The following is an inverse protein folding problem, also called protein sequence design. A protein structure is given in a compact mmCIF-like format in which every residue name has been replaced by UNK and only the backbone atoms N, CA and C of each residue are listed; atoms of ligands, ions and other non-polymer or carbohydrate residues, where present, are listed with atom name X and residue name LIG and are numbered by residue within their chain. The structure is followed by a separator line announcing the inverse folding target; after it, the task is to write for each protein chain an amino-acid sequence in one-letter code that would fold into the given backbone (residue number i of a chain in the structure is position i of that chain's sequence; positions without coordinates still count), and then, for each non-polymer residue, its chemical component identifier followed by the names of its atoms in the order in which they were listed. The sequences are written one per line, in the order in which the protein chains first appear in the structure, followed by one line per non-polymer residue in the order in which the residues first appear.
data_IF_870571686962
#
_entry.id   IF_870571686962
#
_cell.length_a   1.000
_cell.length_b   1.000
_cell.length_c   1.000
_cell.angle_alpha   90.00
_cell.angle_beta   90.00
_cell.angle_gamma   90.00
#
_symmetry.space_group_name_H-M   'P 1'
#
loop_
_entity.id
_entity.type
_entity.pdbx_description
1 polymer ?
#
# COMPACT_ATOMS: atom_id res chain seq x y z
N UNK A 1 -14.43 -17.96 2.87
CA UNK A 1 -13.82 -17.96 3.56
C UNK A 1 -15.15 -18.27 4.99
N UNK A 2 -16.33 -17.85 5.08
CA UNK A 2 -17.31 -18.02 5.91
C UNK A 2 -17.91 -19.58 5.85
N UNK A 3 -17.57 -20.55 4.26
CA UNK A 3 -17.65 -22.07 4.97
C UNK A 3 -16.48 -22.76 6.76
N UNK A 4 -15.75 -22.02 6.10
CA UNK A 4 -14.57 -22.38 7.46
C UNK A 4 -14.65 -21.60 8.76
N UNK A 5 -15.83 -20.65 9.09
CA UNK A 5 -15.80 -20.29 10.04
C UNK A 5 -17.34 -20.57 10.49
N UNK A 6 -17.53 -21.88 11.79
CA UNK A 6 -18.40 -22.34 12.06
C UNK A 6 -19.77 -21.18 12.74
N UNK A 7 -19.58 -20.04 12.57
CA UNK A 7 -20.36 -19.25 12.54
C UNK A 7 -21.22 -18.48 11.34
N UNK A 8 -22.47 -17.70 12.07
CA UNK A 8 -23.45 -17.13 11.21
C UNK A 8 -22.96 -15.56 11.09
N UNK A 9 -21.52 -15.26 11.03
CA UNK A 9 -20.92 -13.77 10.90
C UNK A 9 -21.55 -13.40 9.40
N UNK A 10 -21.82 -12.09 9.48
CA UNK A 10 -21.74 -11.31 7.94
C UNK A 10 -20.63 -11.44 7.48
N UNK A 11 -20.46 -11.08 6.29
CA UNK A 11 -19.16 -11.10 5.84
C UNK A 11 -19.63 -9.86 4.19
N UNK A 12 -18.58 -8.98 4.12
CA UNK A 12 -18.91 -7.82 2.70
C UNK A 12 -17.52 -7.65 1.94
N UNK A 13 -17.31 -7.99 0.97
CA UNK A 13 -16.58 -7.75 -0.55
C UNK A 13 -16.48 -6.27 -0.63
N UNK A 14 -15.58 -5.61 -0.63
CA UNK A 14 -15.24 -4.33 -1.27
C UNK A 14 -14.30 -4.02 -2.23
N UNK A 15 -14.09 -3.59 -3.58
CA UNK A 15 -13.27 -2.83 -4.02
C UNK A 15 -13.03 -1.66 -3.99
N UNK A 16 -11.62 -1.21 -3.96
CA UNK A 16 -11.01 0.41 -3.64
C UNK A 16 -9.75 0.20 -4.65
N UNK A 17 -9.83 -0.84 -5.42
CA UNK A 17 -8.14 -1.27 -5.50
C UNK A 17 -7.03 -1.47 -4.90
N UNK A 18 -5.87 -0.90 -4.65
CA UNK A 18 -4.55 -0.92 -3.95
C UNK A 18 -5.39 -0.18 -2.56
N UNK A 19 -6.26 0.53 -2.07
CA UNK A 19 -6.92 1.09 -1.10
C UNK A 19 -7.98 0.49 -0.55
N UNK A 20 -8.37 -1.15 -0.80
CA UNK A 20 -9.48 -2.16 -0.51
C UNK A 20 -9.60 -2.27 0.84
N UNK A 21 -8.11 -2.62 1.54
CA UNK A 21 -7.85 -3.15 2.98
C UNK A 21 -8.26 -1.66 3.78
N UNK A 22 -7.34 -0.96 3.42
CA UNK A 22 -7.93 0.50 4.37
C UNK A 22 -9.27 0.78 3.96
N UNK A 23 -9.92 0.71 3.17
CA UNK A 23 -11.08 0.93 3.03
C UNK A 23 -11.94 0.00 3.94
N UNK A 24 -11.84 -1.01 3.94
CA UNK A 24 -12.52 -2.25 4.93
C UNK A 24 -12.40 -1.97 6.47
N UNK A 25 -10.94 -1.50 6.91
CA UNK A 25 -10.80 -0.87 8.08
C UNK A 25 -11.81 0.44 8.10
N UNK A 26 -11.75 1.46 7.58
CA UNK A 26 -12.71 2.63 7.54
C UNK A 26 -14.12 1.76 7.76
N UNK A 27 -14.97 1.04 6.96
CA UNK A 27 -16.22 0.51 6.66
C UNK A 27 -16.52 -0.36 8.37
N UNK A 28 -15.57 -1.07 8.62
CA UNK A 28 -15.60 -1.56 10.09
C UNK A 28 -15.52 -0.87 11.68
N UNK A 29 -14.59 0.56 10.71
CA UNK A 29 -14.04 1.01 12.14
C UNK A 29 -15.83 1.88 12.36
N UNK A 30 -16.26 2.47 11.39
CA UNK A 30 -17.83 3.55 11.30
C UNK A 30 -18.45 2.55 11.71
N UNK A 31 -18.96 1.31 11.25
CA UNK A 31 -19.93 0.43 11.55
C UNK A 31 -19.73 0.30 13.52
N UNK A 32 -18.53 0.32 13.59
CA UNK A 32 -18.33 -0.39 15.11
C UNK A 32 -18.79 1.23 16.39
N UNK A 33 -18.13 2.58 15.83
CA UNK A 33 -18.15 3.80 16.27
C UNK A 33 -19.54 4.17 16.05
N UNK A 34 -20.40 3.63 15.28
CA UNK A 34 -21.93 3.74 15.42
C UNK A 34 -22.55 2.87 16.03
N UNK A 35 -22.39 1.77 16.45
CA UNK A 35 -22.78 0.81 17.47
C UNK A 35 -23.73 -0.09 16.31
N UNK A 36 -23.52 0.09 15.24
CA UNK A 36 -24.16 -1.25 14.64
C UNK A 36 -23.38 -2.76 14.98
N UNK A 37 -21.96 -2.56 15.36
CA UNK A 37 -21.68 -4.18 15.66
C UNK A 37 -20.44 -3.81 17.08
N UNK A 38 -20.39 -4.67 17.24
CA UNK A 38 -18.69 -4.64 18.89
C UNK A 38 -17.32 -4.93 18.34
N UNK A 39 -17.45 -5.25 16.66
CA UNK A 39 -15.98 -6.10 16.89
C UNK A 39 -16.41 -6.71 15.05
N UNK A 40 -15.15 -6.40 14.37
CA UNK A 40 -15.00 -7.22 13.01
C UNK A 40 -13.29 -7.40 12.91
N UNK A 41 -13.37 -8.71 11.81
CA UNK A 41 -12.03 -8.92 11.11
C UNK A 41 -12.18 -8.00 9.88
N UNK A 42 -11.48 -7.06 9.36
CA UNK A 42 -10.92 -6.03 8.49
C UNK A 42 -9.41 -6.11 7.70
N UNK A 43 -9.55 -6.39 6.43
CA UNK A 43 -8.59 -6.45 5.84
C UNK A 43 -8.68 -6.52 4.13
N UNK A 44 -7.80 -8.11 3.78
CA UNK A 44 -8.09 -8.15 2.41
C UNK A 44 -6.75 -9.34 2.18
N UNK A 45 -7.35 -9.44 0.76
CA UNK A 45 -6.40 -10.79 0.06
C UNK A 45 -6.24 -10.54 -1.46
N UNK A 46 -5.24 -11.15 -2.06
CA UNK A 46 -4.85 -10.90 -3.52
C UNK A 46 -4.36 -12.33 -3.86
N UNK A 47 -4.94 -12.76 -4.91
CA UNK A 47 -3.94 -13.56 -5.34
C UNK A 47 -4.00 -13.39 -7.13
N UNK A 48 -2.72 -12.75 -7.01
CA UNK A 48 -2.48 -12.02 -8.21
C UNK A 48 -2.04 -13.25 -9.58
N UNK A 49 -0.83 -14.41 -8.85
CA UNK A 49 -0.80 -15.62 -9.63
C UNK A 49 -1.35 -16.26 -10.03
N UNK A 50 -2.64 -16.55 -9.52
CA UNK A 50 -4.65 -17.00 -9.94
C UNK A 50 -5.48 -16.37 -10.52
N UNK A 51 -5.02 -15.20 -10.68
CA UNK A 51 -5.86 -13.68 -11.77
C UNK A 51 -6.42 -14.65 -12.86
N UNK A 52 -7.56 -15.02 -12.81
CA UNK A 52 -8.50 -15.36 -13.88
C UNK A 52 -8.92 -14.41 -15.20
N UNK A 53 -8.63 -14.89 -16.30
CA UNK A 53 -8.92 -14.26 -17.93
C UNK A 53 -10.26 -13.86 -17.95
N UNK A 54 -10.02 -12.62 -18.06
CA UNK A 54 -11.23 -11.94 -18.59
C UNK A 54 -11.04 -12.02 -19.52
N UNK A 55 -13.15 -12.03 -20.43
CA UNK A 55 -13.49 -11.68 -21.73
C UNK A 55 -14.35 -10.66 -21.73
N UNK A 56 -13.85 -9.76 -22.92
CA UNK A 56 -15.04 -8.61 -23.06
C UNK A 56 -16.52 -9.11 -23.30
N UNK A 57 -17.20 -8.11 -22.94
CA UNK A 57 -18.73 -8.80 -23.43
C UNK A 57 -18.98 -8.62 -25.14
N UNK A 58 -20.00 -9.35 -25.30
CA UNK A 58 -19.87 -9.28 -27.03
C UNK A 58 -19.90 -8.13 -27.62
N UNK A 59 -21.29 -7.09 -26.86
CA UNK A 59 -21.61 -5.80 -27.20
C UNK A 59 -20.53 -4.63 -26.93
N UNK A 60 -19.12 -4.92 -26.42
CA UNK A 60 -18.59 -4.26 -26.47
C UNK A 60 -17.25 -4.19 -27.53
N UNK A 61 -16.88 -2.53 -27.42
CA UNK A 61 -16.21 -2.36 -28.88
C UNK A 61 -14.62 -3.01 -28.96
N UNK A 62 -14.63 -3.58 -27.94
CA UNK A 62 -13.05 -4.29 -27.53
C UNK A 62 -13.45 -5.48 -27.88
N UNK A 63 -13.04 -6.46 -28.47
CA UNK A 63 -12.62 -8.30 -27.78
C UNK A 63 -11.82 -9.06 -27.62
N UNK A 64 -11.48 -9.93 -27.30
CA UNK A 64 -10.97 -11.06 -26.88
C UNK A 64 -10.78 -10.54 -25.32
N UNK A 65 -9.27 -11.14 -24.79
CA UNK A 65 -8.67 -11.70 -23.47
C UNK A 65 -8.29 -9.94 -22.76
N UNK A 66 -8.58 -10.16 -21.64
CA UNK A 66 -8.18 -9.01 -21.08
C UNK A 66 -7.36 -9.39 -19.52
N UNK A 67 -6.34 -8.85 -19.27
CA UNK A 67 -5.71 -9.27 -17.66
C UNK A 67 -5.95 -8.13 -16.97
N UNK A 68 -5.79 -6.93 -17.52
CA UNK A 68 -5.95 -5.48 -16.60
C UNK A 68 -7.50 -4.97 -16.73
N UNK A 69 -8.37 -4.79 -15.82
CA UNK A 69 -9.76 -3.85 -16.13
C UNK A 69 -9.29 -2.62 -16.51
N UNK A 70 -10.34 -1.74 -16.78
CA UNK A 70 -9.95 -0.41 -17.11
C UNK A 70 -9.98 0.38 -15.71
N UNK A 71 -9.97 1.47 -15.20
CA UNK A 71 -9.66 1.96 -14.15
C UNK A 71 -10.70 3.46 -14.10
N UNK A 72 -10.82 3.67 -15.26
CA UNK A 72 -11.90 5.07 -15.28
C UNK A 72 -12.68 4.83 -16.72
N UNK A 73 -13.47 5.73 -17.29
CA UNK A 73 -14.18 5.72 -18.50
C UNK A 73 -12.91 6.28 -19.33
N UNK A 74 -12.33 7.61 -19.56
CA UNK A 74 -11.35 7.73 -20.12
C UNK A 74 -10.11 7.27 -20.54
N UNK A 75 -9.92 6.05 -19.61
CA UNK A 75 -8.39 5.49 -19.61
C UNK A 75 -8.39 4.17 -20.36
N UNK A 76 -8.64 3.48 -21.30
CA UNK A 76 -8.34 2.42 -21.39
C UNK A 76 -7.09 1.64 -21.49
N UNK A 77 -6.04 2.05 -21.75
CA UNK A 77 -4.92 1.75 -21.52
C UNK A 77 -4.74 0.47 -20.64
N UNK A 78 -4.16 -1.07 -20.51
CA UNK A 78 -3.52 -1.82 -20.05
C UNK A 78 -2.26 -1.66 -18.62
N UNK A 79 -1.64 -0.46 -19.13
CA UNK A 79 -0.65 0.10 -18.56
C UNK A 79 -0.84 1.36 -17.55
N UNK A 80 -2.14 1.94 -17.74
CA UNK A 80 -2.84 3.14 -17.40
C UNK A 80 -1.88 3.39 -16.13
N UNK A 81 -1.63 2.79 -14.81
CA UNK A 81 -0.45 2.75 -13.30
C UNK A 81 0.82 3.46 -13.91
N UNK A 82 1.24 2.37 -14.56
CA UNK A 82 3.00 2.80 -14.82
C UNK A 82 2.96 4.10 -15.75
N UNK A 83 1.80 4.35 -16.88
CA UNK A 83 1.55 5.89 -17.29
C UNK A 83 1.47 6.76 -16.47
N UNK A 84 0.37 6.73 -15.39
CA UNK A 84 0.38 7.44 -14.42
C UNK A 84 1.50 7.62 -13.30
N UNK A 85 2.21 6.89 -13.45
CA UNK A 85 3.72 7.13 -12.73
C UNK A 85 4.32 7.78 -13.27
N UNK A 86 4.80 7.73 -14.68
CA UNK A 86 5.57 8.47 -15.45
C UNK A 86 4.79 9.76 -15.88
N UNK A 87 3.36 10.25 -15.77
CA UNK A 87 3.50 11.43 -15.84
C UNK A 87 3.36 12.16 -14.20
N UNK A 88 3.48 11.74 -13.84
CA UNK A 88 3.94 12.07 -12.09
C UNK A 88 4.95 12.27 -11.84
N UNK A 89 6.02 11.25 -12.44
CA UNK A 89 7.24 11.66 -12.48
C UNK A 89 7.74 12.95 -13.29
N UNK A 90 7.25 13.15 -14.35
CA UNK A 90 7.87 14.35 -15.54
C UNK A 90 7.10 15.65 -14.39
N UNK A 91 5.42 15.73 -14.49
CA UNK A 91 4.94 16.76 -13.59
C UNK A 91 5.79 17.33 -12.64
N UNK A 92 6.37 16.61 -11.31
CA UNK A 92 7.53 16.67 -10.59
C UNK A 92 8.71 17.27 -10.57
N UNK A 93 9.39 16.83 -12.36
CA UNK A 93 10.41 17.03 -12.55
C UNK A 93 11.60 16.87 -11.88
N UNK A 94 11.54 14.55 -11.97
CA UNK A 94 12.15 14.05 -11.24
C UNK A 94 12.65 12.91 -11.98
N UNK A 95 14.24 13.00 -12.17
CA UNK A 95 15.21 12.26 -13.03
C UNK A 95 14.91 10.57 -12.16
N UNK A 96 15.48 9.66 -13.05
CA UNK A 96 15.89 8.29 -12.60
C UNK A 96 16.42 8.14 -11.84
N UNK A 97 17.53 8.64 -12.04
CA UNK A 97 18.41 8.74 -10.93
C UNK A 97 18.21 9.08 -9.13
N UNK A 98 17.35 10.64 -9.31
CA UNK A 98 17.08 10.60 -7.53
C UNK A 98 15.95 9.48 -7.13
N UNK A 99 15.58 8.68 -7.35
CA UNK A 99 14.84 7.72 -7.20
C UNK A 99 15.45 6.86 -6.92
N UNK A 100 16.24 6.75 -7.18
CA UNK A 100 17.63 5.15 -6.79
C UNK A 100 17.25 5.23 -4.92
N UNK A 101 18.13 6.69 -4.39
CA UNK A 101 18.27 6.32 -3.08
C UNK A 101 17.05 5.62 -2.30
N UNK A 102 15.33 6.09 -2.84
CA UNK A 102 14.48 5.18 -2.29
C UNK A 102 14.04 3.73 -2.47
N UNK A 103 14.53 3.39 -3.40
CA UNK A 103 14.64 2.02 -3.76
C UNK A 103 15.92 1.39 -2.90
N UNK A 104 16.57 2.00 -3.03
CA UNK A 104 17.78 1.23 -2.19
C UNK A 104 17.70 1.20 -0.76
N UNK A 105 16.76 1.77 0.14
CA UNK A 105 16.75 2.33 0.84
C UNK A 105 15.07 1.75 1.79
N UNK A 106 14.68 1.79 0.56
CA UNK A 106 13.51 0.39 1.10
C UNK A 106 14.28 -0.99 1.18
N UNK A 107 15.02 -1.64 0.54
CA UNK A 107 15.23 -2.93 0.18
C UNK A 107 16.54 -2.64 1.66
N UNK A 108 17.03 -1.96 2.01
CA UNK A 108 18.04 -1.79 3.32
C UNK A 108 16.72 -1.82 4.67
N UNK A 109 16.05 -1.34 4.76
CA UNK A 109 15.36 -1.05 5.34
C UNK A 109 14.53 -2.34 6.08
N UNK A 110 13.83 -3.18 4.85
CA UNK A 110 13.29 -4.47 5.00
C UNK A 110 14.24 -5.35 5.28
N UNK A 111 15.76 -5.45 4.47
CA UNK A 111 16.78 -6.21 4.78
C UNK A 111 16.78 -5.97 7.13
N UNK A 112 16.84 -5.29 7.32
CA UNK A 112 17.34 -4.98 8.99
C UNK A 112 16.04 -4.87 9.25
N UNK A 113 14.66 -4.93 9.04
CA UNK A 113 13.54 -5.16 9.47
C UNK A 113 13.40 -6.50 10.01
N UNK A 114 13.77 -7.52 9.09
CA UNK A 114 13.72 -8.95 8.35
C UNK A 114 15.09 -9.50 9.97
N UNK A 115 16.19 -8.90 9.66
CA UNK A 115 17.20 -9.24 10.60
C UNK A 115 16.90 -8.86 12.17
N UNK A 116 16.18 -7.95 12.73
CA UNK A 116 15.56 -7.87 14.00
C UNK A 116 14.47 -8.32 14.29
N UNK A 117 14.32 -9.09 13.51
CA UNK A 117 12.71 -9.81 13.95
C UNK A 117 11.40 -8.94 13.87
N UNK A 118 11.35 -7.51 13.67
CA UNK A 118 10.72 -6.65 14.07
C UNK A 118 9.11 -7.00 13.52
N UNK A 119 9.14 -7.50 12.89
CA UNK A 119 7.38 -7.84 11.87
C UNK A 119 7.20 -9.13 12.68
N UNK A 120 8.02 -10.34 12.82
CA UNK A 120 8.20 -11.92 13.44
C UNK A 120 6.35 -12.21 14.06
N UNK A 121 6.06 -10.97 15.17
CA UNK A 121 4.56 -11.27 15.57
C UNK A 121 3.56 -10.55 14.80
N UNK A 122 3.48 -10.22 14.06
CA UNK A 122 2.42 -9.86 12.79
C UNK A 122 2.34 -10.86 11.77
N UNK A 123 3.78 -11.87 11.21
CA UNK A 123 3.38 -12.68 10.55
C UNK A 123 3.32 -14.08 10.66
N UNK A 124 2.17 -14.61 10.61
CA UNK A 124 1.91 -15.98 10.20
C UNK A 124 2.84 -17.30 9.71
N UNK A 125 3.66 -17.57 9.70
CA UNK A 125 4.33 -18.65 9.46
C UNK A 125 3.88 -19.51 8.39
N UNK A 126 4.29 -19.84 7.39
CA UNK A 126 3.52 -21.25 6.86
C UNK A 126 4.27 -21.86 5.94
N UNK A 127 4.25 -22.88 5.29
CA UNK A 127 5.03 -23.48 4.71
C UNK A 127 4.73 -24.48 3.50
N UNK A 128 5.04 -24.35 2.14
CA UNK A 128 4.55 -25.50 1.09
C UNK A 128 5.33 -26.30 0.58
N UNK A 129 5.07 -27.53 0.70
CA UNK A 129 5.82 -28.82 0.54
C UNK A 129 7.07 -28.85 1.56
N UNK A 130 6.86 -28.42 3.14
CA UNK A 130 7.73 -28.34 3.77
C UNK A 130 8.85 -27.29 3.68
N UNK A 131 8.58 -26.21 3.17
CA UNK A 131 9.55 -25.14 2.63
C UNK A 131 9.23 -23.90 3.30
N UNK A 132 9.62 -23.18 4.27
CA UNK A 132 9.00 -22.19 5.22
C UNK A 132 8.87 -20.99 4.09
N UNK A 133 7.71 -20.25 3.64
CA UNK A 133 7.59 -19.36 3.13
C UNK A 133 8.20 -17.90 3.77
N UNK A 134 8.90 -17.01 3.15
CA UNK A 134 9.60 -16.14 3.04
C UNK A 134 9.53 -14.56 2.41
N UNK A 135 9.91 -13.78 2.48
CA UNK A 135 9.49 -12.62 1.08
C UNK A 135 10.54 -12.47 0.33
N UNK A 136 10.15 -12.79 -0.93
CA UNK A 136 10.86 -13.44 -2.11
C UNK A 136 11.61 -11.95 -2.82
N UNK A 137 10.60 -11.08 -2.69
CA UNK A 137 11.12 -9.81 -3.36
C UNK A 137 12.28 -8.90 -2.67
N UNK A 138 12.54 -8.96 -1.47
CA UNK A 138 13.68 -8.13 -0.42
C UNK A 138 15.05 -8.52 -1.48
N UNK A 139 15.87 -7.61 -1.48
CA UNK A 139 17.38 -7.48 -2.14
C UNK A 139 17.91 -6.89 -1.64
N UNK A 140 19.17 -7.74 -0.52
CA UNK A 140 19.98 -6.95 0.32
C UNK A 140 21.01 -5.97 -0.29
N UNK A 141 21.60 -6.79 -1.38
CA UNK A 141 22.35 -5.89 -2.23
C UNK A 141 22.01 -5.24 -3.83
N UNK A 142 20.50 -4.31 -3.53
CA UNK A 142 19.95 -3.37 -4.51
C UNK A 142 21.07 -2.52 -4.12
N UNK A 143 21.39 -1.74 -5.57
CA UNK A 143 22.50 -0.52 -6.04
C UNK A 143 22.07 0.42 -7.28
N UNK A 144 22.69 1.29 -7.42
CA UNK A 144 22.76 2.39 -8.17
C UNK A 144 22.87 1.35 -9.81
N UNK A 145 24.20 0.73 -9.77
CA UNK A 145 24.71 -0.22 -10.86
C UNK A 145 23.64 -0.89 -11.43
N UNK A 146 22.56 -2.09 -10.53
CA UNK A 146 21.47 -2.72 -10.93
C UNK A 146 20.68 -1.60 -11.72
N UNK A 147 20.22 -0.82 -10.92
CA UNK A 147 18.93 0.22 -11.41
C UNK A 147 19.19 0.66 -12.67
N UNK A 148 20.62 1.25 -12.42
CA UNK A 148 20.90 1.64 -13.89
C UNK A 148 20.43 1.24 -15.28
N UNK A 149 20.61 -0.33 -15.12
CA UNK A 149 20.52 -1.27 -16.40
C UNK A 149 19.15 -1.76 -16.11
N UNK A 150 17.88 -1.16 -15.34
CA UNK A 150 16.68 -1.62 -15.88
C UNK A 150 16.53 -1.20 -16.85
N UNK A 151 15.80 -1.79 -17.70
CA UNK A 151 14.69 -1.74 -19.12
C UNK A 151 13.39 -0.38 -18.49
N UNK A 152 13.46 0.17 -19.23
CA UNK A 152 11.83 1.05 -19.37
C UNK A 152 10.76 0.21 -19.51
N UNK A 153 9.99 0.65 -18.94
CA UNK A 153 8.99 -0.09 -19.44
C UNK A 153 8.00 0.39 -20.37
N UNK A 154 7.55 1.86 -20.77
CA UNK A 154 6.87 2.58 -21.54
C UNK A 154 7.39 3.00 -22.94
N UNK A 155 8.79 2.37 -23.03
CA UNK A 155 9.43 2.88 -24.06
C UNK A 155 10.89 3.58 -24.08
N UNK A 156 11.35 3.94 -24.49
CA UNK A 156 13.07 4.24 -24.54
C UNK A 156 13.40 5.03 -24.00
N UNK A 157 12.19 6.61 -23.28
CA UNK A 157 12.77 7.43 -22.95
C UNK A 157 11.60 7.24 -21.59
N UNK A 158 11.00 5.94 -21.19
CA UNK A 158 10.55 6.32 -19.96
C UNK A 158 11.67 6.22 -19.00
N UNK A 159 10.91 6.65 -17.96
CA UNK A 159 12.22 6.67 -16.65
C UNK A 159 11.14 5.41 -15.66
N UNK A 160 10.09 5.13 -15.85
CA UNK A 160 9.73 4.03 -14.82
C UNK A 160 9.73 2.50 -15.88
N UNK A 161 10.45 1.90 -14.55
CA UNK A 161 10.90 0.95 -14.76
C UNK A 161 10.77 -0.24 -13.64
N UNK A 162 11.49 -2.11 -13.96
CA UNK A 162 10.78 -2.60 -13.23
C UNK A 162 11.49 -2.13 -11.50
N UNK A 163 12.35 -1.84 -11.28
CA UNK A 163 13.23 -1.14 -10.01
C UNK A 163 12.49 -0.15 -9.17
N UNK A 164 11.60 0.96 -9.67
CA UNK A 164 11.00 1.92 -9.37
C UNK A 164 9.83 1.98 -9.41
N UNK A 165 8.81 0.24 -10.02
CA UNK A 165 7.55 -0.09 -9.77
C UNK A 165 7.63 -1.59 -8.94
N UNK A 166 6.59 -0.95 -8.21
CA UNK A 166 6.55 -2.58 -7.37
C UNK A 166 6.21 -3.63 -7.92
N UNK A 167 6.58 -4.69 -7.11
CA UNK A 167 5.95 -6.23 -8.30
C UNK A 167 4.82 -6.87 -7.18
N UNK A 168 3.43 -7.38 -8.22
CA UNK A 168 2.24 -8.02 -8.15
C UNK A 168 2.88 -8.67 -7.61
N UNK A 169 2.28 -9.48 -5.93
CA UNK A 169 2.36 -10.19 -4.63
C UNK A 169 0.93 -11.06 -4.55
N UNK A 170 0.82 -12.43 -4.41
CA UNK A 170 -0.30 -13.01 -3.96
C UNK A 170 0.05 -12.60 -2.14
N UNK A 171 -0.37 -12.11 -1.14
CA UNK A 171 -0.88 -11.86 -0.04
C UNK A 171 -2.23 -12.02 0.91
N UNK A 172 -2.12 -11.81 2.07
CA UNK A 172 -3.54 -11.84 2.79
C UNK A 172 -3.23 -11.10 3.86
N UNK A 173 -3.55 -9.88 4.72
CA UNK A 173 -2.88 -9.55 5.94
C UNK A 173 -4.77 -8.84 6.39
N UNK A 174 -4.75 -8.84 7.97
CA UNK A 174 -6.02 -9.07 8.38
C UNK A 174 -5.98 -8.30 9.73
N UNK A 175 -6.65 -7.18 10.51
CA UNK A 175 -6.81 -6.59 11.77
C UNK A 175 -7.69 -6.61 12.15
N UNK A 176 -8.27 -7.25 13.67
CA UNK A 176 -9.21 -7.51 14.54
C UNK A 176 -9.56 -5.94 15.14
N UNK A 177 -10.68 -5.77 14.77
CA UNK A 177 -11.16 -4.19 15.31
C UNK A 177 -12.24 -4.34 16.49
N UNK A 178 -12.09 -3.61 17.50
CA UNK A 178 -13.34 -4.09 18.32
C UNK A 178 -13.85 -2.38 19.28
N UNK A 179 -14.48 -2.47 19.99
CA UNK A 179 -15.19 -1.60 20.70
C UNK A 179 -14.19 -1.68 22.20
N UNK A 180 -13.69 -2.40 21.96
CA UNK A 180 -13.29 -2.79 23.69
C UNK A 180 -12.05 -2.00 23.26
N UNK A 181 -10.63 -2.11 24.48
CA UNK A 181 -10.06 -1.51 24.97
C UNK A 181 -8.92 -2.23 24.24
N UNK A 182 -7.83 -1.89 23.47
CA UNK A 182 -6.83 -2.76 22.84
C UNK A 182 -5.50 -1.70 22.89
N UNK A 183 -4.30 -2.30 22.29
CA UNK A 183 -3.02 -1.29 22.58
C UNK A 183 -3.35 -0.45 21.12
N UNK A 184 -3.92 -0.47 20.16
CA UNK A 184 -3.77 0.54 19.41
C UNK A 184 -5.19 1.02 18.95
N UNK A 185 -5.41 1.97 18.94
CA UNK A 185 -6.40 3.31 18.49
C UNK A 185 -6.43 3.72 17.19
N UNK A 186 -7.73 3.71 16.15
CA UNK A 186 -7.75 4.02 15.12
C UNK A 186 -8.32 5.65 15.35
N UNK A 187 -7.10 6.27 15.33
CA UNK A 187 -7.71 8.23 15.94
C UNK A 187 -8.60 8.97 14.59
N UNK A 188 -8.23 8.45 13.24
CA UNK A 188 -9.22 8.45 12.34
C UNK A 188 -8.62 8.01 11.40
N UNK A 189 -9.62 7.87 10.01
CA UNK A 189 -9.78 6.97 8.73
C UNK A 189 -10.34 7.76 8.17
N UNK A 190 -10.17 7.53 6.42
CA UNK A 190 -11.24 8.61 5.77
C UNK A 190 -10.72 8.09 3.91
N UNK A 191 -11.62 7.65 3.00
CA UNK A 191 -10.67 7.99 1.83
C UNK A 191 -10.66 9.36 1.36
N UNK A 192 -9.93 9.52 0.12
CA UNK A 192 -9.90 10.56 -1.28
C UNK A 192 -9.90 10.23 -1.87
N UNK A 193 -10.22 11.10 -2.85
CA UNK A 193 -10.66 10.70 -4.44
C UNK A 193 -9.74 12.14 -4.98
N UNK A 194 -9.11 11.75 -6.61
CA UNK A 194 -8.57 13.22 -6.78
C UNK A 194 -8.38 13.05 -8.88
N UNK A 195 -7.75 13.22 -9.15
CA UNK A 195 -7.28 12.96 -10.50
C UNK A 195 -6.32 11.73 -10.96
N UNK A 196 -7.40 10.79 -11.83
CA UNK A 196 -6.83 9.29 -11.87
C UNK A 196 -5.63 9.29 -12.68
N UNK A 197 -5.07 10.10 -13.34
CA UNK A 197 -4.11 10.67 -14.40
C UNK A 197 -2.45 10.27 -13.21
N UNK A 198 -3.09 10.98 -12.35
CA UNK A 198 -1.99 11.41 -11.24
C UNK A 198 -1.71 10.39 -9.94
N UNK A 199 -2.47 8.94 -10.15
CA UNK A 199 -2.83 8.10 -9.31
C UNK A 199 -1.79 8.35 -8.00
N UNK A 200 -0.28 8.07 -7.99
CA UNK A 200 0.37 8.36 -7.34
C UNK A 200 0.49 9.57 -5.83
N UNK A 201 -0.13 10.44 -6.60
CA UNK A 201 -0.38 11.69 -5.19
C UNK A 201 -1.52 11.77 -4.71
N UNK A 202 -2.35 10.75 -4.87
CA UNK A 202 -3.34 9.50 -3.78
C UNK A 202 -2.46 9.91 -2.18
N UNK A 203 -1.31 9.23 -2.10
CA UNK A 203 -0.81 9.10 -0.89
C UNK A 203 -0.73 10.36 -0.24
N UNK A 204 0.25 11.02 -1.06
CA UNK A 204 0.31 12.67 -0.69
C UNK A 204 -1.41 13.61 -0.18
N UNK A 205 -2.20 13.23 -1.06
CA UNK A 205 -3.68 14.56 -0.83
C UNK A 205 -4.18 13.33 0.36
N UNK A 206 -4.08 12.77 0.22
CA UNK A 206 -5.08 11.28 1.33
C UNK A 206 -4.26 11.68 2.84
N UNK A 207 -3.13 12.21 3.04
CA UNK A 207 -2.21 12.34 3.77
C UNK A 207 -2.50 13.63 4.21
N UNK A 208 -2.39 14.80 3.55
CA UNK A 208 -2.61 16.13 3.80
C UNK A 208 -4.21 16.37 4.20
N UNK A 209 -5.70 15.82 3.45
CA UNK A 209 -6.79 15.58 3.82
C UNK A 209 -6.56 15.25 5.44
N UNK A 210 -6.48 14.47 5.76
CA UNK A 210 -6.51 13.33 7.11
C UNK A 210 -5.97 14.13 8.19
N UNK A 211 -4.44 15.20 7.86
CA UNK A 211 -3.77 15.69 9.19
C UNK A 211 -4.45 16.93 9.32
N UNK A 212 -4.75 17.68 7.96
CA UNK A 212 -6.21 19.02 8.33
C UNK A 212 -7.31 18.58 9.28
N UNK A 213 -8.34 16.69 8.96
CA UNK A 213 -9.59 17.02 9.59
C UNK A 213 -9.43 16.77 11.32
N UNK A 214 -7.65 16.29 11.34
CA UNK A 214 -7.34 15.97 12.79
C UNK A 214 -7.17 16.72 13.50
N UNK A 215 -6.42 18.05 13.16
CA UNK A 215 -5.95 19.47 13.08
C UNK A 215 -4.80 18.68 14.10
N UNK A 216 -3.73 17.44 13.41
CA UNK A 216 -2.66 16.99 13.71
C UNK A 216 -1.73 17.99 12.66
N UNK A 217 -0.28 17.82 12.57
CA UNK A 217 0.55 18.37 11.24
C UNK A 217 1.47 16.90 11.43
N UNK A 218 2.21 16.74 10.70
CA UNK A 218 3.39 15.74 10.63
C UNK A 218 4.84 15.56 11.17
N UNK A 219 4.91 16.53 11.93
CA UNK A 219 5.83 16.84 13.67
C UNK A 219 4.92 15.82 14.60
N UNK A 220 3.66 15.62 14.70
CA UNK A 220 2.82 14.81 15.87
C UNK A 220 3.24 13.49 15.61
N UNK A 221 3.51 12.92 14.04
CA UNK A 221 3.36 11.40 13.32
C UNK A 221 4.61 11.35 14.21
N UNK A 222 5.19 9.85 14.59
CA UNK A 222 6.52 9.10 15.19
C UNK A 222 6.45 7.86 13.93
N UNK A 223 5.71 7.55 13.20
CA UNK A 223 6.06 6.59 12.10
C UNK A 223 5.01 7.16 11.07
N UNK A 224 5.21 7.22 9.47
CA UNK A 224 5.01 7.08 8.67
C UNK A 224 5.18 6.01 7.45
N UNK A 225 4.11 5.50 7.25
CA UNK A 225 3.74 4.04 6.42
C UNK A 225 2.69 4.67 5.01
N UNK A 226 3.51 5.09 3.89
CA UNK A 226 3.36 5.07 3.11
C UNK A 226 3.39 3.99 1.80
N UNK A 227 2.63 3.32 0.70
CA UNK A 227 2.25 2.27 0.42
C UNK A 227 3.23 2.71 -1.03
N UNK A 228 4.21 1.93 -1.17
CA UNK A 228 5.80 2.21 -2.24
C UNK A 228 5.51 1.33 -3.49
N UNK A 229 3.91 1.79 -4.07
CA UNK A 229 3.60 1.50 -5.66
C UNK A 229 4.58 1.75 -6.39
N UNK A 230 5.23 2.89 -6.17
CA UNK A 230 6.35 3.53 -7.68
C UNK A 230 6.98 4.09 -6.44
N UNK A 231 8.18 4.31 -6.53
CA UNK A 231 9.04 5.03 -6.05
C UNK A 231 9.13 6.57 -6.08
N UNK A 232 8.25 7.17 -7.38
CA UNK A 232 7.83 8.44 -7.17
C UNK A 232 7.39 8.64 -6.34
N UNK A 233 6.27 7.69 -4.97
CA UNK A 233 5.59 8.36 -4.16
C UNK A 233 6.35 8.51 -3.02
N UNK A 234 7.51 7.74 -2.77
CA UNK A 234 8.66 8.51 -1.57
C UNK A 234 9.23 9.78 -2.08
N UNK A 235 9.57 9.91 -3.21
CA UNK A 235 9.85 11.27 -3.39
C UNK A 235 8.93 12.30 -3.34
N UNK A 236 7.54 11.83 -3.49
CA UNK A 236 6.58 12.49 -3.04
C UNK A 236 6.67 13.09 -1.92
N UNK A 237 6.88 12.23 -1.24
CA UNK A 237 7.06 12.43 0.89
C UNK A 237 8.07 13.16 1.27
N UNK A 238 9.25 12.67 0.38
CA UNK A 238 10.32 13.63 0.80
C UNK A 238 10.52 15.01 0.09
N UNK A 239 10.06 15.62 -1.26
CA UNK A 239 9.84 16.84 -1.53
C UNK A 239 8.93 18.13 -0.20
N UNK A 240 7.97 17.08 -0.01
CA UNK A 240 6.97 17.54 0.95
C UNK A 240 6.96 17.63 2.60
N UNK A 241 8.13 16.80 2.60
CA UNK A 241 8.22 16.41 4.12
C UNK A 241 9.80 16.15 4.69
N UNK A 242 10.66 16.83 4.24
CA UNK A 242 11.83 16.64 3.90
C UNK A 242 12.93 15.90 5.28
N UNK A 243 12.22 16.65 6.28
CA UNK A 243 12.58 16.39 7.77
C UNK A 243 12.14 15.49 8.69
N UNK A 244 11.55 14.63 7.91
CA UNK A 244 10.57 13.30 8.15
C UNK A 244 10.96 11.87 7.98
N UNK A 245 11.75 11.59 6.71
CA UNK A 245 12.09 10.54 6.27
C UNK A 245 12.89 10.15 7.25
N UNK A 246 13.36 10.05 8.69
CA UNK A 246 13.62 9.14 9.41
C UNK A 246 12.81 8.46 9.97
N UNK A 247 11.22 9.00 9.66
CA UNK A 247 9.85 7.88 10.35
C UNK A 247 9.03 7.74 9.22
N UNK A 248 9.49 7.58 7.74
CA UNK A 248 9.25 6.98 6.57
C UNK A 248 9.24 6.13 6.28
N UNK A 249 8.47 5.06 6.23
CA UNK A 249 8.63 3.70 6.23
C UNK A 249 9.56 2.74 6.19
N UNK A 250 10.19 2.83 7.96
CA UNK A 250 10.81 2.48 8.67
C UNK A 250 11.41 1.15 8.54
N UNK A 251 10.47 0.08 8.23
CA UNK A 251 10.56 -1.56 8.37
C UNK A 251 10.81 -1.43 6.95
N UNK A 252 10.78 -0.62 5.81
CA UNK A 252 10.59 -1.20 4.13
C UNK A 252 9.37 -1.44 3.69
N UNK A 253 9.22 -0.97 2.57
CA UNK A 253 7.65 -0.74 1.75
C UNK A 253 7.78 -1.57 0.63
N UNK A 254 6.70 -1.20 0.41
CA UNK A 254 6.05 -2.54 -1.02
C UNK A 254 7.42 -2.38 -1.98
N UNK A 255 8.20 -1.52 -2.52
CA UNK A 255 9.00 -1.23 -3.45
C UNK A 255 10.03 -3.24 -2.72
N UNK A 256 10.02 -2.92 -1.58
CA UNK A 256 10.86 -4.32 -0.95
C UNK A 256 10.31 -5.78 -0.83
N UNK A 257 9.07 -5.82 -0.52
CA UNK A 257 8.21 -6.57 0.13
C UNK A 257 7.29 -7.16 -1.38
N UNK A 258 7.06 -5.97 -1.97
CA UNK A 258 5.80 -6.47 -2.94
C UNK A 258 4.27 -5.76 -2.73
N UNK A 259 3.54 -5.99 -3.29
CA UNK A 259 2.05 -5.29 -3.22
C UNK A 259 1.18 -5.65 -3.67
N UNK A 260 0.60 -6.73 -3.02
CA UNK A 260 -0.43 -7.65 -3.19
C UNK A 260 -1.47 -6.32 -2.88
N UNK A 261 -2.40 -5.87 -3.79
CA UNK A 261 -2.95 -4.77 -4.05
C UNK A 261 -3.90 -4.93 -2.77
N UNK A 262 -5.15 -5.86 -2.64
CA UNK A 262 -6.16 -6.01 -2.20
C UNK A 262 -6.13 -5.93 -0.48
N UNK A 263 -4.69 -6.28 -0.15
CA UNK A 263 -4.16 -6.63 1.23
C UNK A 263 -3.31 -5.55 1.55
N UNK A 264 -2.88 -4.65 0.65
CA UNK A 264 -1.47 -3.61 1.28
C UNK A 264 -1.77 -2.79 2.12
N UNK A 265 -3.31 -2.16 2.18
CA UNK A 265 -3.82 -1.79 3.31
C UNK A 265 -3.73 -1.54 4.49
N UNK A 266 -3.62 -3.16 4.55
CA UNK A 266 -3.85 -3.79 5.75
C UNK A 266 -2.14 -3.94 6.74
N UNK A 267 -1.27 -4.57 5.90
CA UNK A 267 -0.22 -4.42 5.54
C UNK A 267 0.59 -2.81 6.07
N UNK A 268 -0.09 -2.26 5.46
CA UNK A 268 0.77 -0.96 6.13
C UNK A 268 -0.12 -0.39 7.51
N UNK A 269 -1.12 -0.85 7.84
CA UNK A 269 -1.30 -0.47 9.49
C UNK A 269 -0.54 -1.80 10.21
N UNK A 270 -0.12 -2.81 9.77
CA UNK A 270 0.39 -3.78 10.73
C UNK A 270 1.88 -3.38 10.67
N UNK A 271 2.44 -2.79 9.66
CA UNK A 271 4.03 -2.23 9.60
C UNK A 271 3.97 -1.37 10.42
N UNK A 272 2.71 -0.21 10.62
CA UNK A 272 2.67 0.91 11.28
C UNK A 272 2.82 0.22 12.54
N UNK A 273 1.81 -0.42 13.24
CA UNK A 273 1.80 -1.40 14.42
C UNK A 273 3.02 -1.42 15.70
N UNK A 274 4.08 -2.25 14.22
CA UNK A 274 5.33 -2.64 14.64
C UNK A 274 6.31 -1.39 14.48
N UNK A 275 6.28 -0.77 13.63
CA UNK A 275 7.20 0.02 13.40
C UNK A 275 6.77 1.63 15.14
N UNK A 276 5.72 1.59 15.54
CA UNK A 276 5.39 2.44 16.80
C UNK A 276 5.81 1.35 17.55
N UNK A 277 5.75 0.30 17.90
CA UNK A 277 6.24 -0.58 19.03
C UNK A 277 7.84 -0.64 19.48
N UNK A 278 8.40 -0.68 18.32
CA UNK A 278 10.00 -0.38 17.64
C UNK A 278 10.60 0.78 18.37
N UNK A 279 10.12 2.08 18.36
CA UNK A 279 10.32 3.29 18.17
C UNK A 279 10.33 3.50 20.08
N UNK A 280 9.00 2.87 20.48
CA UNK A 280 8.28 3.35 21.21
C UNK A 280 7.07 5.01 21.22
N UNK A 281 6.62 5.26 19.99
CA UNK A 281 6.22 6.22 19.21
C UNK A 281 4.68 5.99 19.83
N UNK A 282 4.09 7.03 19.50
CA UNK A 282 2.59 7.52 19.75
C UNK A 282 1.28 7.33 18.44
N UNK A 283 1.91 8.13 17.66
CA UNK A 283 0.98 8.39 16.45
C UNK A 283 1.60 7.87 14.90
N UNK A 284 0.94 7.06 14.36
CA UNK A 284 1.73 6.77 13.38
C UNK A 284 0.19 7.05 12.11
N UNK A 285 0.90 7.20 10.67
CA UNK A 285 0.12 7.74 9.11
C UNK A 285 0.80 6.82 8.56
N UNK A 286 -0.73 5.98 7.94
CA UNK A 286 -0.97 5.18 7.08
C UNK A 286 -1.53 5.78 5.91
N UNK A 287 -0.78 5.42 4.65
CA UNK A 287 -1.63 6.05 3.43
C UNK A 287 -1.23 5.77 1.77
N UNK A 288 -2.26 5.35 1.06
CA UNK A 288 -2.18 4.43 0.25
C UNK A 288 -3.24 5.47 -0.79
N UNK A 289 -2.36 4.71 -2.28
CA UNK A 289 -3.14 5.57 -3.46
C UNK A 289 -3.54 4.33 -3.94
N UNK A 290 -4.78 4.59 -4.57
CA UNK A 290 -5.53 3.33 -5.53
C UNK A 290 -5.52 4.05 -6.74
N UNK A 291 -5.77 2.61 -7.50
CA UNK A 291 -6.10 3.10 -9.24
C UNK A 291 -7.30 4.05 -9.05
N UNK A 292 -7.38 4.76 -10.38
CA UNK A 292 -8.79 5.57 -10.58
C UNK A 292 -8.60 6.91 -10.00
N UNK A 293 -7.45 6.86 -9.19
CA UNK A 293 -7.48 8.49 -8.58
C UNK A 293 -8.06 8.09 -7.29
N UNK A 294 -7.75 7.16 -6.02
CA UNK A 294 -8.67 7.14 -4.92
C UNK A 294 -6.89 7.00 -4.41
N UNK A 295 -7.51 7.14 -2.76
CA UNK A 295 -6.90 7.07 -1.77
C UNK A 295 -7.51 7.04 -0.69
N UNK A 296 -6.30 6.70 0.63
CA UNK A 296 -7.00 5.93 1.76
C UNK A 296 -5.87 7.07 2.81
N UNK A 297 -6.19 7.34 3.81
CA UNK A 297 -5.27 7.74 4.95
C UNK A 297 -6.24 7.10 6.21
N UNK A 298 -5.25 6.73 7.26
CA UNK A 298 -5.43 5.94 8.46
C UNK A 298 -4.70 7.19 9.46
N UNK A 299 -4.71 7.32 11.04
CA UNK A 299 -3.78 7.61 11.52
C UNK A 299 -4.26 6.81 12.61
N UNK A 300 -3.43 6.01 13.06
CA UNK A 300 -3.56 5.16 14.54
C UNK A 300 -2.28 5.93 15.87
N UNK A 301 -3.14 5.55 16.76
CA UNK A 301 -2.68 5.83 18.20
C UNK A 301 -2.30 4.42 19.05
N UNK A 302 -0.74 4.70 19.81
CA UNK A 302 -0.47 3.48 20.37
C UNK A 302 -0.86 4.01 21.92
N UNK A 303 -1.67 3.10 22.52
CA UNK A 303 -2.31 3.27 23.94
C UNK A 303 -1.38 2.97 25.17
#
# INVERSE_FOLDING_TARGET
LMSNLSVSTPAVTIDMQCASALMSIEMAYTHIASGVMNSAIAGGIESSSLQPDRIYATEDDRDGLYKVAQFTPQDRSPLAMLEGAERTIHKHNITKEELYPYIIGSHQRATKALDNSFLQSYIMPFSINGKKCVDECIRPKMNEKLLSRMKPLLGKDSITNAGNACLTHDGAAFVYISNEKGPFRIHSIMPWAGNPQFSPEGALESTKAILKRTDLTMDDMDVVEWNEAFAIIDALFDKSYPDHMGKYNMLGGALAYGHPYGCSGAILALHCMAALESCNGRYGLCAIAGAGGTGTALIMERI
#
